data_IF_134118181431
#
_entry.id   IF_134118181431
#
_cell.length_a   1.000
_cell.length_b   1.000
_cell.length_c   1.000
_cell.angle_alpha   90.00
_cell.angle_beta   90.00
_cell.angle_gamma   90.00
#
_symmetry.space_group_name_H-M   'P 1'
#
loop_
_entity.id
_entity.type
_entity.pdbx_description
1 polymer ?
#
# COMPACT_ATOMS: atom_id res chain seq x y z
N UNK A 1 -28.67 40.74 -8.33
CA UNK A 1 -30.14 41.33 -8.69
C UNK A 1 -30.62 39.65 -9.23
N UNK A 2 -31.49 39.23 -8.42
CA UNK A 2 -32.33 38.21 -8.60
C UNK A 2 -32.81 38.17 -9.69
N UNK A 3 -34.31 36.89 -9.66
CA UNK A 3 -34.49 36.10 -8.77
C UNK A 3 -34.11 34.93 -9.11
N UNK A 4 -34.67 33.58 -8.12
CA UNK A 4 -35.53 32.21 -8.11
C UNK A 4 -36.66 32.14 -8.91
N UNK A 5 -37.67 31.21 -9.27
CA UNK A 5 -38.76 30.96 -8.40
C UNK A 5 -38.42 29.40 -7.56
N UNK A 6 -39.51 29.13 -6.54
CA UNK A 6 -40.03 28.65 -5.90
C UNK A 6 -40.95 27.31 -6.21
N UNK A 7 -41.15 26.24 -5.24
CA UNK A 7 -41.99 25.49 -5.34
C UNK A 7 -43.32 25.26 -5.46
N UNK A 8 -43.97 24.71 -5.91
CA UNK A 8 -45.29 23.99 -5.53
C UNK A 8 -45.67 22.90 -5.74
N UNK A 9 -46.35 22.27 -4.39
CA UNK A 9 -46.50 21.09 -3.95
C UNK A 9 -48.02 20.49 -4.88
N UNK A 10 -48.49 19.45 -4.46
CA UNK A 10 -49.29 18.66 -4.81
C UNK A 10 -49.85 17.41 -5.45
N UNK A 11 -49.47 15.93 -4.87
CA UNK A 11 -51.22 15.75 -3.61
C UNK A 11 -51.33 14.38 -3.67
N UNK A 12 -51.87 13.26 -2.51
CA UNK A 12 -51.33 11.72 -2.52
C UNK A 12 -53.26 11.52 -3.31
N UNK A 13 -53.32 10.40 -3.06
CA UNK A 13 -54.57 9.93 -3.42
C UNK A 13 -54.24 8.58 -3.37
N UNK A 14 -55.20 7.49 -2.03
CA UNK A 14 -55.00 6.24 -1.51
C UNK A 14 -56.45 5.80 -2.44
N UNK A 15 -56.32 4.35 -2.66
CA UNK A 15 -57.23 3.63 -2.39
C UNK A 15 -57.37 1.91 -2.63
N UNK A 16 -56.87 0.93 -1.44
CA UNK A 16 -57.89 0.29 -1.03
C UNK A 16 -58.41 -0.85 -2.40
N UNK A 17 -58.63 -2.34 -1.38
CA UNK A 17 -60.05 -3.13 -2.17
C UNK A 17 -58.84 -4.74 -1.92
N UNK A 18 -58.93 -5.52 -1.13
CA UNK A 18 -59.32 -6.14 -0.04
C UNK A 18 -59.25 -7.66 -1.09
N UNK A 19 -59.51 -9.10 -0.61
CA UNK A 19 -59.98 -10.16 -0.10
C UNK A 19 -59.69 -10.96 -1.42
N UNK A 20 -59.56 -12.84 -0.85
CA UNK A 20 -59.70 -13.54 -1.86
C UNK A 20 -59.19 -14.96 -0.80
N UNK A 21 -59.90 -15.54 0.20
CA UNK A 21 -59.08 -17.15 0.24
C UNK A 21 -59.60 -18.42 0.24
N UNK A 22 -58.60 -19.41 0.75
CA UNK A 22 -59.12 -20.79 0.45
C UNK A 22 -58.24 -21.74 -0.33
N UNK A 23 -57.72 -22.72 -0.35
CA UNK A 23 -57.92 -23.84 0.45
C UNK A 23 -56.85 -24.70 0.87
N UNK A 24 -56.62 -25.43 1.79
CA UNK A 24 -55.69 -26.88 1.93
C UNK A 24 -56.52 -27.97 1.21
N UNK A 25 -55.29 -28.52 0.91
CA UNK A 25 -55.60 -30.18 1.43
C UNK A 25 -54.16 -30.79 1.71
N UNK A 26 -53.60 -31.51 2.71
CA UNK A 26 -52.68 -32.46 2.39
C UNK A 26 -53.54 -33.67 2.79
N UNK A 27 -52.81 -35.30 3.05
CA UNK A 27 -51.28 -35.69 2.64
C UNK A 27 -51.57 -37.21 2.16
N UNK A 28 -50.29 -37.13 2.39
CA UNK A 28 -49.46 -38.48 2.41
C UNK A 28 -48.97 -39.37 1.43
N UNK A 29 -47.81 -39.57 0.82
CA UNK A 29 -46.96 -40.82 1.65
C UNK A 29 -45.48 -41.03 1.59
N UNK A 30 -45.20 -41.64 2.31
CA UNK A 30 -43.60 -41.90 2.55
C UNK A 30 -43.12 -43.14 2.04
N UNK A 31 -41.92 -43.00 1.38
CA UNK A 31 -41.03 -43.96 1.09
C UNK A 31 -39.81 -43.98 1.31
N UNK A 32 -38.88 -44.89 1.28
CA UNK A 32 -36.84 -44.25 2.04
C UNK A 32 -36.39 -45.08 0.87
N UNK A 33 -35.77 -43.42 -0.02
CA UNK A 33 -34.70 -43.81 -0.84
C UNK A 33 -33.83 -42.10 -0.27
N UNK A 34 -33.62 -41.75 0.64
CA UNK A 34 -33.02 -40.32 0.56
C UNK A 34 -31.70 -40.11 1.37
N UNK A 35 -30.54 -41.22 1.12
CA UNK A 35 -30.35 -40.64 2.45
C UNK A 35 -28.51 -40.23 1.30
N UNK A 36 -28.12 -40.64 0.14
CA UNK A 36 -27.19 -40.49 -0.64
C UNK A 36 -27.70 -39.06 -1.01
N UNK A 37 -28.95 -38.15 -1.39
CA UNK A 37 -28.83 -37.55 -1.83
C UNK A 37 -28.11 -36.05 -1.07
N UNK A 38 -28.43 -36.43 -0.04
CA UNK A 38 -28.05 -35.16 1.31
C UNK A 38 -26.75 -34.47 1.46
N UNK A 39 -25.52 -35.53 1.03
CA UNK A 39 -23.96 -35.31 1.11
C UNK A 39 -23.69 -34.45 0.10
N UNK A 40 -24.20 -34.60 -1.17
CA UNK A 40 -24.57 -33.67 -2.60
C UNK A 40 -25.01 -32.60 -2.58
N UNK A 41 -25.88 -32.35 -1.62
CA UNK A 41 -26.69 -30.89 -1.98
C UNK A 41 -25.97 -29.59 -0.54
N UNK A 42 -25.62 -30.35 0.36
CA UNK A 42 -24.85 -30.02 1.33
C UNK A 42 -23.14 -29.61 0.87
N UNK A 43 -22.25 -30.18 0.26
CA UNK A 43 -21.49 -29.81 -0.90
C UNK A 43 -21.93 -28.31 -1.96
N UNK A 44 -22.92 -28.69 -2.77
CA UNK A 44 -23.36 -27.73 -3.62
C UNK A 44 -23.60 -26.68 -2.48
N UNK A 45 -24.45 -26.70 -1.70
CA UNK A 45 -24.52 -25.52 -0.95
C UNK A 45 -23.91 -24.89 -0.11
N UNK A 46 -22.51 -25.41 -0.05
CA UNK A 46 -21.60 -24.75 0.66
C UNK A 46 -20.60 -24.29 -0.31
N UNK A 47 -20.34 -24.33 -1.62
CA UNK A 47 -19.78 -24.04 -2.83
C UNK A 47 -20.79 -23.04 -3.10
N UNK A 48 -22.37 -22.60 -3.11
CA UNK A 48 -22.85 -21.63 -3.64
C UNK A 48 -23.28 -20.59 -2.34
N UNK A 49 -23.07 -20.78 -1.35
CA UNK A 49 -22.97 -20.21 0.19
C UNK A 49 -21.39 -19.63 -0.41
N UNK A 50 -20.49 -20.00 -0.65
CA UNK A 50 -19.01 -19.37 -0.47
C UNK A 50 -19.20 -18.32 -2.18
N UNK A 51 -19.98 -19.24 -3.28
CA UNK A 51 -20.02 -17.91 -4.50
C UNK A 51 -21.21 -16.18 -3.89
N UNK A 52 -21.64 -16.28 -2.29
CA UNK A 52 -22.44 -15.40 -2.42
C UNK A 52 -21.84 -14.24 -1.28
N UNK A 53 -20.88 -14.69 -0.87
CA UNK A 53 -20.16 -13.10 -0.13
C UNK A 53 -19.43 -12.39 -1.65
N UNK A 54 -19.54 -10.95 -1.25
CA UNK A 54 -19.47 -9.95 -2.39
C UNK A 54 -17.89 -10.33 -2.19
N UNK A 55 -17.11 -10.29 -3.69
CA UNK A 55 -15.74 -10.44 -3.92
C UNK A 55 -14.75 -9.06 -2.79
N UNK A 56 -14.03 -9.08 -2.02
CA UNK A 56 -13.53 -7.99 -1.52
C UNK A 56 -12.78 -6.82 -2.22
N UNK A 57 -13.14 -5.97 -1.71
CA UNK A 57 -12.65 -4.62 -2.47
C UNK A 57 -11.23 -4.94 -2.77
N UNK A 58 -11.12 -4.68 -4.00
CA UNK A 58 -9.23 -4.43 -4.52
C UNK A 58 -8.71 -3.07 -4.27
N UNK A 59 -7.36 -3.73 -3.58
CA UNK A 59 -6.48 -2.58 -3.24
C UNK A 59 -4.91 -2.45 -4.44
N UNK A 60 -4.39 -1.64 -4.13
CA UNK A 60 -3.35 -1.38 -5.07
C UNK A 60 -2.24 -0.89 -4.17
N UNK A 61 -1.41 -1.14 -3.85
CA UNK A 61 -0.22 -0.16 -3.57
C UNK A 61 1.34 -0.43 -4.16
N UNK A 62 2.51 0.51 -5.47
CA UNK A 62 3.48 0.41 -5.65
C UNK A 62 4.53 0.55 -4.66
N UNK A 63 5.22 -0.17 -4.54
CA UNK A 63 6.85 0.36 -3.63
C UNK A 63 8.08 0.53 -4.74
N UNK A 64 9.13 1.14 -4.78
CA UNK A 64 10.03 1.51 -5.44
C UNK A 64 11.06 0.46 -4.68
N UNK A 65 11.99 -0.10 -5.22
CA UNK A 65 12.91 -1.11 -5.40
C UNK A 65 14.66 -0.11 -4.68
N UNK A 66 14.10 0.20 -3.22
CA UNK A 66 15.35 1.12 -2.85
C UNK A 66 16.25 0.48 -2.11
N UNK A 67 16.15 -1.00 -2.18
CA UNK A 67 17.10 -1.69 -1.45
C UNK A 67 16.55 -2.07 -0.04
N UNK A 68 17.46 -1.94 0.94
CA UNK A 68 16.86 -2.61 2.02
C UNK A 68 15.58 -1.47 3.10
N UNK A 69 14.77 -1.57 3.19
CA UNK A 69 13.80 -0.71 3.85
C UNK A 69 14.38 -0.98 5.12
N UNK A 70 14.22 0.74 5.58
CA UNK A 70 13.73 1.26 6.98
C UNK A 70 13.21 1.28 7.80
N UNK A 71 13.56 1.96 8.74
CA UNK A 71 12.18 1.59 9.91
C UNK A 71 11.19 2.82 9.80
N UNK A 72 11.48 3.84 8.96
CA UNK A 72 10.23 4.74 8.58
C UNK A 72 9.62 4.22 7.33
N UNK A 73 10.37 3.49 7.24
CA UNK A 73 9.01 2.23 5.43
C UNK A 73 8.09 1.19 6.43
N UNK A 74 9.12 0.79 7.35
CA UNK A 74 7.98 -0.39 7.70
C UNK A 74 6.94 0.21 8.92
N UNK A 75 7.24 1.15 9.72
CA UNK A 75 5.84 1.72 10.72
C UNK A 75 5.28 3.01 9.33
N UNK A 76 5.51 3.23 8.11
CA UNK A 76 5.21 4.31 7.82
C UNK A 76 4.03 3.23 6.71
N UNK A 77 4.31 1.78 6.22
CA UNK A 77 4.23 1.49 4.55
C UNK A 77 3.55 0.47 5.30
N UNK A 78 4.84 -0.44 4.90
CA UNK A 78 4.77 -2.23 5.19
C UNK A 78 4.03 -2.67 6.42
N UNK A 79 3.95 -2.01 7.12
CA UNK A 79 2.85 -2.88 8.63
C UNK A 79 1.64 -2.48 7.96
N UNK A 80 1.15 -1.66 7.04
CA UNK A 80 -0.21 -1.32 6.59
C UNK A 80 -0.56 -2.45 5.61
N UNK A 81 0.47 -2.73 4.70
CA UNK A 81 -0.06 -3.71 3.85
C UNK A 81 -0.24 -4.95 4.08
N UNK A 82 0.70 -5.41 5.72
CA UNK A 82 0.83 -6.67 6.45
C UNK A 82 -0.73 -6.57 6.78
N UNK A 83 -1.27 -5.85 7.60
CA UNK A 83 -2.92 -5.18 8.09
C UNK A 83 -3.93 -5.41 7.35
N UNK A 84 -3.73 -5.08 5.85
CA UNK A 84 -4.67 -4.92 4.69
C UNK A 84 -5.02 -6.07 3.75
N UNK A 85 -3.70 -7.22 4.19
CA UNK A 85 -3.70 -8.54 2.87
C UNK A 85 -4.84 -9.36 3.93
N UNK A 86 -5.62 -9.40 4.59
CA UNK A 86 -6.44 -9.86 4.74
C UNK A 86 -7.95 -9.31 4.84
N UNK A 87 -7.92 -8.15 4.80
CA UNK A 87 -9.34 -7.12 4.63
C UNK A 87 -9.54 -6.98 3.29
N UNK A 88 -8.74 -7.11 1.86
CA UNK A 88 -9.18 -6.93 0.94
C UNK A 88 -8.52 -7.76 -0.21
N UNK A 89 -8.95 -7.62 -1.31
CA UNK A 89 -7.78 -8.71 -2.40
C UNK A 89 -6.61 -7.58 -2.96
N UNK A 90 -5.20 -7.48 -2.03
CA UNK A 90 -4.43 -7.01 -2.02
C UNK A 90 -3.25 -7.45 -3.12
N UNK A 91 -3.12 -6.43 -3.89
CA UNK A 91 -2.32 -6.65 -4.96
C UNK A 91 -0.50 -5.34 -4.85
N UNK A 92 0.20 -5.74 -4.27
CA UNK A 92 1.58 -5.25 -4.37
C UNK A 92 2.43 -5.36 -5.19
N UNK A 93 2.72 -4.52 -5.71
CA UNK A 93 3.68 -4.26 -7.19
C UNK A 93 5.23 -3.24 -6.37
N UNK A 94 6.36 -4.15 -6.66
CA UNK A 94 7.33 -3.90 -6.68
C UNK A 94 7.77 -2.89 -8.14
N UNK A 95 7.69 -1.74 -8.28
CA UNK A 95 7.62 -0.75 -9.29
C UNK A 95 8.91 -0.16 -9.91
N UNK A 96 9.52 -1.25 -10.64
CA UNK A 96 11.04 -1.20 -11.33
C UNK A 96 11.22 -0.50 -12.54
N UNK A 97 9.69 -0.11 -13.20
CA UNK A 97 9.46 1.40 -14.35
C UNK A 97 9.84 2.31 -13.81
N UNK A 98 9.05 2.50 -12.39
CA UNK A 98 9.26 4.11 -11.79
C UNK A 98 10.53 4.13 -11.37
N UNK A 99 11.24 2.87 -11.00
CA UNK A 99 12.93 3.42 -10.36
C UNK A 99 13.59 3.69 -11.37
N UNK A 100 13.30 3.47 -12.86
CA UNK A 100 14.32 3.83 -13.84
C UNK A 100 14.76 5.63 -13.84
N UNK A 101 13.48 6.36 -13.46
CA UNK A 101 13.64 7.71 -13.32
C UNK A 101 14.73 7.81 -12.39
N UNK A 102 15.69 7.50 -11.60
CA UNK A 102 16.77 8.04 -10.87
C UNK A 102 17.86 6.81 -10.61
N UNK A 103 17.33 5.23 -11.41
CA UNK A 103 18.26 4.13 -10.91
C UNK A 103 18.73 3.78 -12.39
N UNK A 104 19.90 3.95 -12.57
CA UNK A 104 20.54 3.66 -14.38
C UNK A 104 21.08 2.45 -14.52
N UNK A 105 21.54 2.02 -13.11
CA UNK A 105 22.50 0.50 -13.29
C UNK A 105 22.05 -0.52 -13.40
N UNK A 106 21.69 -1.02 -14.38
CA UNK A 106 20.78 -2.26 -14.09
C UNK A 106 21.15 -3.59 -13.02
N UNK A 107 22.79 -3.68 -12.70
CA UNK A 107 22.71 -4.63 -11.50
C UNK A 107 21.81 -4.31 -10.35
N UNK A 108 22.31 -2.72 -9.95
CA UNK A 108 21.45 -2.39 -9.21
C UNK A 108 20.15 -2.14 -8.82
N UNK A 109 19.10 -2.08 -10.36
CA UNK A 109 18.08 -2.45 -10.14
C UNK A 109 17.50 -3.64 -9.69
N UNK A 110 18.52 -4.46 -10.51
CA UNK A 110 17.85 -6.08 -10.52
C UNK A 110 18.11 -6.46 -8.66
N UNK A 111 19.53 -6.60 -8.49
CA UNK A 111 19.30 -6.38 -6.98
C UNK A 111 18.20 -5.89 -5.88
N UNK A 112 18.45 -4.42 -5.61
CA UNK A 112 17.11 -4.09 -4.76
C UNK A 112 15.54 -4.50 -5.02
N UNK A 113 15.17 -4.63 -6.52
CA UNK A 113 14.18 -5.20 -6.93
C UNK A 113 13.92 -6.42 -5.98
N UNK A 114 14.91 -7.79 -6.08
CA UNK A 114 14.28 -9.05 -5.03
C UNK A 114 15.33 -8.67 -3.46
N UNK A 115 16.15 -7.54 -3.15
CA UNK A 115 16.22 -7.10 -2.07
C UNK A 115 14.58 -6.64 -1.28
N UNK A 116 13.98 -5.91 -2.61
CA UNK A 116 13.10 -5.58 -1.34
C UNK A 116 11.58 -6.53 -1.49
N UNK A 117 11.82 -7.12 -2.56
CA UNK A 117 10.94 -8.78 -2.85
C UNK A 117 11.15 -9.84 -1.31
N UNK A 118 12.19 -9.59 -1.24
CA UNK A 118 12.41 -10.24 0.69
C UNK A 118 12.28 -9.53 1.38
N UNK A 119 12.44 -8.72 1.76
CA UNK A 119 11.64 -7.67 2.77
C UNK A 119 10.65 -7.40 3.12
N UNK A 120 9.89 -7.23 1.76
CA UNK A 120 8.54 -7.23 2.36
C UNK A 120 8.19 -8.81 2.80
N UNK A 121 8.37 -10.07 2.22
CA UNK A 121 8.09 -11.25 2.58
C UNK A 121 8.24 -11.44 3.76
N UNK A 122 9.94 -11.05 4.24
CA UNK A 122 10.17 -11.03 5.56
C UNK A 122 9.93 -10.39 6.62
N UNK A 123 9.03 -9.12 6.59
CA UNK A 123 8.18 -7.93 7.02
C UNK A 123 7.05 -8.61 6.92
N UNK A 124 6.53 -9.68 6.62
CA UNK A 124 5.17 -10.13 6.92
C UNK A 124 3.98 -10.08 5.79
N UNK A 125 4.53 -9.96 4.32
CA UNK A 125 3.79 -10.18 3.42
C UNK A 125 3.68 -11.80 3.06
N UNK A 126 3.07 -11.84 2.89
CA UNK A 126 2.45 -13.51 2.65
C UNK A 126 1.77 -13.48 0.83
N UNK A 127 2.43 -14.03 0.51
CA UNK A 127 2.27 -13.95 -1.25
C UNK A 127 0.94 -15.44 -1.30
N UNK A 128 0.30 -16.16 -0.47
CA UNK A 128 -0.30 -16.84 -0.22
C UNK A 128 -1.46 -16.24 -0.01
N UNK A 129 -1.59 -15.09 0.66
CA UNK A 129 -2.66 -14.12 0.83
C UNK A 129 -3.14 -12.72 -0.02
N UNK A 130 -2.08 -12.51 -0.84
CA UNK A 130 -1.82 -11.54 -1.36
C UNK A 130 -1.08 -11.68 -2.36
N UNK A 131 -1.24 -10.41 -3.63
CA UNK A 131 -0.08 -11.03 -4.94
C UNK A 131 0.70 -9.67 -5.09
N UNK A 132 2.20 -10.11 -5.26
CA UNK A 132 3.00 -9.40 -4.58
C UNK A 132 3.48 -9.95 -6.30
N UNK A 133 4.36 -8.99 -6.94
CA UNK A 133 4.89 -8.82 -8.28
C UNK A 133 5.83 -7.91 -8.67
N UNK A 134 6.69 -7.91 -9.43
CA UNK A 134 7.71 -6.87 -10.36
C UNK A 134 6.89 -6.14 -11.48
N UNK A 135 6.88 -5.08 -11.52
CA UNK A 135 5.68 -4.21 -12.60
C UNK A 135 6.50 -4.62 -13.88
N UNK A 136 7.44 -4.77 -14.40
CA UNK A 136 7.82 -4.96 -15.61
C UNK A 136 7.31 -6.52 -16.15
N UNK A 137 6.77 -7.49 -15.34
CA UNK A 137 6.96 -8.82 -15.33
C UNK A 137 5.07 -8.45 -15.86
N UNK A 138 4.58 -7.34 -16.41
CA UNK A 138 3.25 -7.25 -16.27
C UNK A 138 3.50 -5.53 -17.76
N UNK A 139 4.19 -5.79 -18.61
CA UNK A 139 4.34 -4.78 -19.63
C UNK A 139 2.97 -4.09 -20.12
N UNK A 140 1.93 -4.56 -20.06
CA UNK A 140 0.82 -3.87 -20.44
C UNK A 140 0.01 -2.82 -19.66
N UNK A 141 1.31 -2.45 -19.04
CA UNK A 141 0.94 -1.11 -17.88
C UNK A 141 1.68 0.10 -18.73
N UNK A 142 2.91 -0.47 -19.74
CA UNK A 142 3.06 0.91 -19.85
C UNK A 142 2.66 1.10 -21.85
N UNK A 143 1.65 0.15 -21.94
CA UNK A 143 1.09 0.23 -22.93
C UNK A 143 -0.26 1.34 -22.62
N UNK A 144 -0.94 0.94 -21.15
CA UNK A 144 -1.95 1.34 -20.78
C UNK A 144 -1.73 3.46 -20.60
N UNK A 145 -0.17 2.87 -19.98
CA UNK A 145 0.12 4.50 -19.43
C UNK A 145 0.29 5.50 -21.02
N UNK A 146 0.87 5.03 -21.99
CA UNK A 146 0.78 5.49 -23.49
C UNK A 146 -0.66 6.04 -23.90
N UNK A 147 -1.90 5.11 -23.46
CA UNK A 147 -2.82 5.69 -23.99
C UNK A 147 -3.81 6.81 -22.84
N UNK A 148 -2.94 6.65 -21.67
CA UNK A 148 -3.54 7.98 -20.73
C UNK A 148 -2.37 8.93 -21.00
N UNK A 149 -1.66 8.83 -21.22
CA UNK A 149 -0.78 10.04 -21.97
C UNK A 149 -1.70 10.72 -23.11
N UNK A 150 -2.13 10.66 -23.92
CA UNK A 150 -3.22 10.91 -24.98
C UNK A 150 -4.85 11.80 -24.54
N UNK A 151 -4.68 11.18 -22.92
CA UNK A 151 -5.91 12.21 -22.40
C UNK A 151 -5.51 13.10 -21.44
N UNK A 152 -4.09 12.98 -20.85
CA UNK A 152 -3.59 13.78 -20.04
C UNK A 152 -3.34 15.32 -20.66
N UNK A 153 -3.87 16.21 -19.87
CA UNK A 153 -3.02 17.71 -20.76
C UNK A 153 -1.23 17.84 -19.98
N UNK A 154 -0.59 18.25 -20.18
CA UNK A 154 0.77 18.45 -19.70
C UNK A 154 0.57 19.39 -18.19
N UNK A 155 -0.09 20.68 -18.39
CA UNK A 155 -0.62 21.31 -17.51
C UNK A 155 -0.95 20.79 -16.34
N UNK A 156 -1.29 19.30 -16.44
CA UNK A 156 -1.77 18.59 -14.73
C UNK A 156 -0.62 18.24 -14.41
N UNK A 157 0.52 17.67 -15.15
CA UNK A 157 1.69 16.72 -14.62
C UNK A 157 2.59 18.01 -14.11
N UNK A 158 2.78 19.53 -15.01
CA UNK A 158 3.50 20.45 -14.23
C UNK A 158 3.31 21.44 -13.13
N UNK A 159 1.81 21.14 -12.92
CA UNK A 159 1.72 21.03 -11.63
C UNK A 159 2.29 20.43 -10.33
N UNK A 160 2.54 19.61 -10.60
CA UNK A 160 2.52 18.45 -9.29
C UNK A 160 3.78 19.10 -8.34
N UNK A 161 3.33 18.99 -7.01
CA UNK A 161 4.46 19.04 -6.25
C UNK A 161 5.99 18.73 -6.28
N UNK A 162 6.57 17.52 -6.82
CA UNK A 162 7.23 16.09 -7.00
C UNK A 162 7.89 16.75 -8.38
N UNK A 163 7.12 17.22 -9.54
CA UNK A 163 7.73 17.91 -10.55
C UNK A 163 8.56 19.32 -10.50
N UNK A 164 7.56 19.82 -9.46
CA UNK A 164 8.53 21.41 -9.21
C UNK A 164 9.43 21.13 -8.27
N UNK A 165 9.53 20.45 -7.43
CA UNK A 165 10.51 20.56 -6.25
C UNK A 165 11.90 20.45 -7.20
N UNK A 166 11.72 18.77 -7.97
CA UNK A 166 12.86 18.11 -8.59
C UNK A 166 13.43 18.98 -9.74
N UNK A 167 12.47 19.68 -10.20
CA UNK A 167 13.20 20.91 -11.24
C UNK A 167 13.92 21.68 -10.81
N UNK A 168 13.91 21.83 -9.50
CA UNK A 168 14.46 23.09 -8.91
C UNK A 168 15.54 22.75 -7.93
N UNK A 169 15.59 21.52 -7.27
CA UNK A 169 16.90 20.59 -6.66
C UNK A 169 18.07 19.89 -7.93
N UNK A 170 16.96 19.40 -8.94
CA UNK A 170 18.09 18.46 -9.47
C UNK A 170 17.62 18.91 -11.20
N UNK A 171 17.88 20.17 -11.64
CA UNK A 171 17.41 20.76 -12.93
C UNK A 171 18.26 20.03 -13.92
N UNK A 172 19.22 19.66 -13.93
CA UNK A 172 20.51 19.05 -15.04
C UNK A 172 19.78 16.88 -15.31
N UNK A 173 19.19 16.23 -14.11
CA UNK A 173 18.51 15.38 -13.95
C UNK A 173 16.75 15.05 -14.30
N UNK A 174 16.19 16.57 -15.05
CA UNK A 174 15.28 16.11 -15.06
C UNK A 174 14.73 15.99 -16.64
N UNK A 175 14.42 14.36 -16.49
CA UNK A 175 13.99 13.79 -17.89
C UNK A 175 12.73 13.27 -18.08
N UNK A 176 12.20 13.24 -18.74
CA UNK A 176 10.40 13.11 -19.73
C UNK A 176 9.50 12.01 -18.69
N UNK A 177 10.54 11.31 -18.10
CA UNK A 177 9.97 10.40 -16.98
C UNK A 177 9.38 10.65 -15.54
N UNK A 178 10.54 11.42 -15.40
CA UNK A 178 10.09 12.70 -14.30
C UNK A 178 9.23 13.17 -14.33
N UNK A 179 8.38 13.49 -15.65
CA UNK A 179 7.23 14.25 -15.73
C UNK A 179 5.63 13.47 -15.83
N UNK A 180 5.84 12.25 -16.46
CA UNK A 180 5.15 11.33 -16.87
C UNK A 180 4.87 10.35 -15.63
N UNK A 181 6.09 10.51 -14.91
CA UNK A 181 5.58 8.96 -14.12
C UNK A 181 4.17 8.71 -12.66
N UNK A 182 3.05 10.49 -12.87
CA UNK A 182 1.72 9.77 -12.36
C UNK A 182 1.03 9.26 -13.17
N UNK A 183 1.01 8.92 -14.79
CA UNK A 183 0.39 9.04 -15.50
C UNK A 183 0.85 7.16 -15.55
N UNK A 184 2.33 6.76 -15.45
CA UNK A 184 2.60 5.29 -15.53
C UNK A 184 1.53 4.59 -13.28
N UNK A 185 1.60 5.74 -12.77
CA UNK A 185 1.07 5.46 -11.84
C UNK A 185 -0.72 5.18 -11.46
N UNK A 186 -1.11 5.80 -12.54
CA UNK A 186 -2.66 6.11 -12.72
C UNK A 186 -3.02 4.79 -13.38
N UNK A 187 -1.67 4.63 -14.68
CA UNK A 187 -1.93 2.74 -15.31
C UNK A 187 -1.78 1.94 -14.17
N UNK A 188 -1.09 1.77 -13.73
CA UNK A 188 -0.58 1.19 -12.27
C UNK A 188 -1.52 0.82 -11.42
N UNK A 189 -2.45 1.51 -11.00
CA UNK A 189 -3.62 1.27 -10.42
C UNK A 189 -4.60 0.11 -10.81
N UNK A 190 -4.98 1.24 -11.59
CA UNK A 190 -6.49 0.79 -12.52
C UNK A 190 -6.26 -0.11 -13.69
N UNK A 191 -5.44 -0.83 -14.31
CA UNK A 191 -4.84 -2.09 -15.11
C UNK A 191 -5.49 -2.89 -14.43
N UNK A 192 -5.69 -3.14 -13.22
CA UNK A 192 -6.33 -4.26 -12.38
C UNK A 192 -7.14 -3.94 -11.65
N UNK A 193 -8.23 -3.03 -12.13
CA UNK A 193 -9.25 -2.37 -11.81
C UNK A 193 -9.59 -2.61 -10.20
N UNK A 194 -8.21 -2.05 -9.48
CA UNK A 194 -8.48 -1.53 -8.12
C UNK A 194 -9.08 -0.68 -8.08
N UNK A 195 -9.67 -0.76 -6.86
CA UNK A 195 -10.34 1.17 -6.40
C UNK A 195 -10.00 1.48 -5.64
N UNK A 196 -9.55 0.81 -4.36
CA UNK A 196 -8.52 1.24 -3.36
C UNK A 196 -7.11 1.19 -3.66
N UNK A 197 -6.81 2.34 -2.66
CA UNK A 197 -4.93 2.86 -2.63
C UNK A 197 -5.07 3.60 -1.43
N UNK A 198 -3.82 2.57 -0.55
CA UNK A 198 -3.18 2.39 1.08
C UNK A 198 -2.45 4.01 0.88
N UNK A 199 -3.04 5.09 1.29
CA UNK A 199 -2.15 6.25 0.97
C UNK A 199 -2.15 6.80 2.76
N UNK A 200 -0.97 8.00 2.72
CA UNK A 200 -0.29 8.57 3.70
C UNK A 200 -1.21 9.84 3.20
N UNK A 201 -1.50 10.84 3.99
CA UNK A 201 -2.40 12.24 3.84
C UNK A 201 -1.39 12.81 2.82
N UNK A 202 -0.09 13.37 2.78
CA UNK A 202 1.32 13.44 1.74
C UNK A 202 1.21 13.05 0.25
N UNK A 203 0.22 11.36 -0.22
CA UNK A 203 0.25 11.35 -1.05
C UNK A 203 -1.27 11.83 -1.91
N UNK A 204 -2.18 12.38 -1.18
CA UNK A 204 -3.13 12.65 -1.63
C UNK A 204 -3.65 13.16 -3.37
N UNK A 205 -2.68 14.07 -3.52
CA UNK A 205 -2.53 15.03 -4.75
C UNK A 205 -2.22 13.89 -5.81
N UNK A 206 -1.30 13.04 -5.53
CA UNK A 206 -1.13 12.36 -6.41
C UNK A 206 -1.89 11.24 -6.75
N UNK A 207 -2.85 10.88 -5.94
CA UNK A 207 -3.93 9.69 -6.19
C UNK A 207 -5.52 10.84 -6.74
N UNK A 208 -5.25 12.28 -6.45
CA UNK A 208 -5.98 13.02 -7.29
C UNK A 208 -6.21 12.95 -8.25
N UNK A 209 -4.43 13.15 -9.23
CA UNK A 209 -3.83 13.20 -10.21
C UNK A 209 -4.71 12.14 -11.40
N UNK A 210 -4.23 10.96 -10.02
CA UNK A 210 -4.78 9.36 -10.92
C UNK A 210 -6.30 9.45 -11.11
N UNK A 211 -7.06 10.20 -10.36
CA UNK A 211 -8.31 9.86 -10.56
C UNK A 211 -9.09 11.18 -11.55
N UNK A 212 -8.03 11.91 -11.88
CA UNK A 212 -8.81 12.91 -12.96
C UNK A 212 -7.86 12.18 -14.55
N UNK A 213 -7.22 11.40 -14.33
CA UNK A 213 -6.63 10.96 -15.44
C UNK A 213 -7.86 9.84 -15.62
N UNK A 214 -8.47 9.16 -15.07
CA UNK A 214 -9.59 7.89 -14.95
C UNK A 214 -10.69 8.77 -15.71
N UNK A 215 -11.19 9.45 -14.99
CA UNK A 215 -12.44 10.63 -15.33
C UNK A 215 -11.85 11.13 -16.75
N UNK A 216 -10.98 11.88 -17.25
CA UNK A 216 -10.42 11.85 -18.42
C UNK A 216 -11.17 10.94 -19.50
N UNK A 217 -10.24 9.68 -19.18
CA UNK A 217 -10.54 8.45 -20.21
C UNK A 217 -12.03 8.33 -20.36
N UNK A 218 -12.60 8.13 -18.57
CA UNK A 218 -14.07 7.68 -19.02
C UNK A 218 -15.16 8.40 -19.54
N UNK A 219 -14.37 9.68 -19.50
CA UNK A 219 -15.53 10.93 -19.91
C UNK A 219 -15.51 10.67 -21.58
N UNK A 220 -14.25 10.46 -22.02
CA UNK A 220 -14.00 10.38 -23.55
C UNK A 220 -14.18 8.88 -24.61
N UNK A 221 -14.67 7.70 -23.31
CA UNK A 221 -14.48 6.65 -23.82
C UNK A 221 -15.37 5.38 -23.63
N UNK A 222 -16.15 6.29 -22.51
CA UNK A 222 -17.27 5.49 -21.83
C UNK A 222 -16.84 4.50 -19.98
N UNK A 223 -17.37 4.44 -19.41
CA UNK A 223 -17.23 3.74 -17.76
C UNK A 223 -16.22 2.51 -18.40
N UNK A 224 -15.13 2.75 -18.22
CA UNK A 224 -13.67 1.54 -18.13
C UNK A 224 -12.86 1.41 -17.26
N UNK A 225 -12.86 2.31 -16.05
CA UNK A 225 -12.12 1.95 -14.81
C UNK A 225 -12.76 2.35 -13.55
N UNK A 226 -13.06 1.79 -12.67
CA UNK A 226 -13.05 2.31 -11.25
C UNK A 226 -12.34 3.84 -10.80
N UNK A 227 -13.16 4.72 -10.50
CA UNK A 227 -12.16 6.04 -9.31
C UNK A 227 -11.30 5.93 -8.49
N UNK A 228 -10.01 5.75 -8.26
CA UNK A 228 -9.46 5.48 -7.19
C UNK A 228 -9.98 5.60 -5.58
N UNK A 229 -9.94 5.26 -5.32
CA UNK A 229 -10.36 5.90 -3.53
C UNK A 229 -9.24 5.70 -2.68
N UNK A 230 -8.92 6.91 -1.67
CA UNK A 230 -7.79 6.38 -0.72
C UNK A 230 -8.65 5.68 0.40
N UNK A 231 -7.76 4.75 1.12
CA UNK A 231 -7.48 4.60 2.36
C UNK A 231 -6.46 4.88 3.09
N UNK A 232 -6.87 5.72 3.85
CA UNK A 232 -5.78 6.69 4.70
C UNK A 232 -5.13 5.50 5.41
N UNK A 233 -3.74 5.03 5.51
CA UNK A 233 -3.17 4.77 6.49
C UNK A 233 -2.61 5.55 7.87
N UNK A 234 -2.57 4.91 8.85
CA UNK A 234 -1.87 5.38 10.26
C UNK A 234 -0.13 5.37 9.83
N UNK A 235 0.22 6.06 9.19
CA UNK A 235 1.60 6.77 8.73
C UNK A 235 2.09 7.49 9.23
N UNK A 236 3.00 7.15 11.01
CA UNK A 236 3.88 7.74 11.69
C UNK A 236 4.54 8.74 10.56
N UNK A 237 4.91 9.55 10.80
CA UNK A 237 6.02 10.33 10.21
C UNK A 237 7.79 10.17 11.30
N UNK A 238 8.41 9.11 10.85
CA UNK A 238 9.27 8.75 11.50
C UNK A 238 11.08 9.74 11.32
N UNK A 239 11.24 10.23 12.22
CA UNK A 239 12.44 11.18 12.41
C UNK A 239 13.76 10.28 12.21
N UNK A 240 14.59 10.99 11.05
CA UNK A 240 15.80 9.84 11.23
C UNK A 240 16.59 9.79 12.11
N UNK A 241 18.26 9.58 12.73
CA UNK A 241 19.11 9.55 13.23
C UNK A 241 19.46 10.92 13.63
N UNK A 242 19.47 12.14 12.78
CA UNK A 242 19.47 13.42 13.14
C UNK A 242 18.61 14.19 13.56
N UNK A 243 17.05 13.47 14.15
CA UNK A 243 16.12 13.97 15.43
C UNK A 243 15.15 15.09 14.60
N UNK A 244 15.38 15.22 13.68
CA UNK A 244 14.82 16.75 12.95
C UNK A 244 13.94 16.18 11.37
N UNK A 245 15.08 15.84 10.07
CA UNK A 245 14.14 15.43 9.19
C UNK A 245 13.60 13.87 8.96
N UNK A 246 12.53 13.57 8.54
CA UNK A 246 12.00 12.27 8.30
C UNK A 246 12.95 11.48 7.88
N UNK A 247 13.31 10.32 7.74
CA UNK A 247 14.15 9.48 8.11
C UNK A 247 14.55 9.06 6.37
N UNK A 248 15.47 9.05 5.59
CA UNK A 248 15.46 9.03 4.08
C UNK A 248 17.16 8.11 3.86
N UNK A 249 16.83 7.47 3.08
CA UNK A 249 18.41 6.69 2.87
C UNK A 249 19.24 8.14 1.78
N UNK A 250 18.72 8.83 1.08
CA UNK A 250 19.49 9.92 0.12
C UNK A 250 20.06 11.07 1.40
N UNK A 251 19.69 11.29 2.53
CA UNK A 251 20.36 11.95 3.61
C UNK A 251 21.36 11.05 4.43
N UNK A 252 21.28 9.50 4.57
CA UNK A 252 21.92 8.77 5.10
C UNK A 252 21.72 8.60 7.05
N UNK A 253 20.20 9.01 7.15
CA UNK A 253 19.83 9.01 8.21
C UNK A 253 18.97 8.30 9.00
N UNK A 254 18.90 6.81 8.24
CA UNK A 254 18.47 5.65 8.66
C UNK A 254 18.74 4.68 9.42
N UNK A 255 17.97 3.74 10.12
CA UNK A 255 17.33 2.76 11.02
C UNK A 255 17.29 1.61 10.10
N UNK A 256 18.59 0.09 9.97
CA UNK A 256 17.74 -0.68 8.52
C UNK A 256 17.37 -1.44 9.38
N UNK A 257 15.87 -1.97 9.36
CA UNK A 257 15.50 -3.12 10.43
C UNK A 257 15.96 -4.15 10.27
N UNK A 258 16.33 -4.79 8.61
CA UNK A 258 16.86 -6.19 8.26
C UNK A 258 18.83 -6.17 8.42
N UNK A 259 19.37 -5.28 8.47
CA UNK A 259 20.46 -5.17 9.04
C UNK A 259 21.27 -6.26 10.11
N UNK A 260 22.16 -6.50 10.05
CA UNK A 260 22.82 -6.74 11.28
C UNK A 260 23.20 -6.40 12.39
N UNK A 261 22.62 -7.05 13.75
CA UNK A 261 22.82 -5.91 15.02
C UNK A 261 23.51 -5.21 15.45
N UNK A 262 24.75 -5.42 15.10
CA UNK A 262 25.80 -4.51 15.63
C UNK A 262 25.77 -3.09 14.60
N UNK A 263 25.35 -2.86 13.47
CA UNK A 263 24.65 -2.17 12.86
C UNK A 263 23.55 -1.19 12.87
N UNK A 264 22.14 -1.42 13.34
CA UNK A 264 21.33 -1.44 14.22
C UNK A 264 21.79 -0.64 15.05
N UNK A 265 22.84 -1.94 16.06
CA UNK A 265 22.92 -0.94 17.24
C UNK A 265 23.86 0.72 17.48
N UNK A 266 24.79 0.60 16.67
CA UNK A 266 25.43 1.53 16.06
C UNK A 266 24.45 2.83 15.26
N UNK A 267 23.63 2.76 14.53
CA UNK A 267 22.67 3.81 13.60
C UNK A 267 21.99 4.09 15.33
N UNK A 268 21.20 3.36 16.08
CA UNK A 268 20.82 3.74 17.33
C UNK A 268 21.37 4.65 18.22
N UNK A 269 22.55 3.94 18.10
CA UNK A 269 23.59 4.95 19.69
C UNK A 269 24.01 6.18 18.60
N UNK A 270 24.12 6.54 17.72
CA UNK A 270 24.63 8.15 17.10
C UNK A 270 23.31 8.56 16.89
N UNK A 271 22.16 8.44 17.26
CA UNK A 271 20.36 9.42 17.27
C UNK A 271 20.74 10.38 18.18
N UNK A 272 20.29 11.46 17.71
CA UNK A 272 20.45 12.72 18.56
C UNK A 272 19.03 12.54 19.78
N UNK A 273 19.53 13.49 20.74
CA UNK A 273 18.33 13.13 21.42
C UNK A 273 17.71 14.58 21.76
N UNK A 274 17.58 14.86 22.94
CA UNK A 274 16.99 16.28 23.33
C UNK A 274 18.69 17.21 23.52
N UNK A 275 18.66 17.72 22.85
CA UNK A 275 19.96 19.03 22.87
C UNK A 275 20.11 19.78 24.15
N UNK A 276 18.99 19.98 24.98
CA UNK A 276 18.88 21.04 25.90
C UNK A 276 19.25 20.26 27.40
N UNK A 277 19.55 18.32 27.26
CA UNK A 277 19.78 17.75 28.48
C UNK A 277 20.97 18.13 28.71
N UNK A 278 22.08 18.37 29.36
CA UNK A 278 23.30 18.46 28.97
C UNK A 278 24.09 16.94 29.97
N UNK A 279 23.39 16.74 31.43
CA UNK A 279 23.60 16.76 32.39
C UNK A 279 22.99 15.25 32.26
N UNK A 280 23.30 14.03 32.68
CA UNK A 280 22.38 12.89 33.11
C UNK A 280 21.52 13.52 34.29
N UNK A 281 21.50 14.07 34.97
CA UNK A 281 21.06 14.43 36.41
C UNK A 281 19.82 15.54 35.72
N UNK A 282 20.28 16.18 34.89
CA UNK A 282 18.93 17.37 33.83
C UNK A 282 17.84 16.25 33.78
N UNK A 283 16.45 17.07 33.87
CA UNK A 283 15.47 16.20 33.22
C UNK A 283 15.25 16.24 31.65
N UNK A 284 14.86 15.20 31.00
CA UNK A 284 14.73 15.20 29.42
C UNK A 284 13.35 15.58 29.03
N UNK A 285 13.34 15.79 27.62
CA UNK A 285 11.65 16.44 27.15
C UNK A 285 11.66 15.49 26.24
N UNK A 286 11.15 14.16 26.68
CA UNK A 286 10.76 13.00 25.92
C UNK A 286 9.85 13.17 24.45
N UNK A 287 8.91 14.76 24.80
CA UNK A 287 7.64 14.78 23.95
C UNK A 287 8.87 15.59 22.85
N UNK A 288 10.26 15.91 22.79
CA UNK A 288 11.25 16.09 21.91
C UNK A 288 12.46 14.80 21.08
N UNK A 289 12.07 14.10 21.97
CA UNK A 289 13.40 13.24 22.05
C UNK A 289 12.77 12.20 21.42
N UNK A 290 13.49 11.95 19.97
CA UNK A 290 12.81 10.80 18.79
C UNK A 290 13.26 9.09 19.17
N UNK A 291 14.42 9.39 20.26
CA UNK A 291 14.87 7.80 21.10
C UNK A 291 13.56 7.37 21.58
N UNK A 292 12.91 8.52 22.65
CA UNK A 292 11.76 8.39 23.46
C UNK A 292 10.55 8.15 22.57
N UNK A 293 9.99 8.84 21.39
CA UNK A 293 9.21 8.72 20.52
C UNK A 293 9.12 7.51 20.01
N UNK A 294 10.09 6.57 19.64
CA UNK A 294 10.31 4.99 19.07
C UNK A 294 10.09 4.36 19.67
N UNK A 295 10.24 4.18 21.12
CA UNK A 295 9.64 2.91 21.89
C UNK A 295 8.32 2.76 22.42
N UNK A 296 7.46 3.37 22.10
CA UNK A 296 5.90 3.69 21.91
C UNK A 296 5.27 2.45 20.77
N UNK A 297 6.44 2.28 20.32
CA UNK A 297 6.61 0.97 18.56
C UNK A 297 7.42 -0.67 19.38
N UNK A 298 7.90 -0.47 19.67
CA UNK A 298 8.51 -1.53 20.62
C UNK A 298 8.65 -1.94 21.79
N UNK A 299 7.51 -1.55 23.16
CA UNK A 299 7.45 -2.08 23.93
C UNK A 299 6.51 -1.22 24.81
N UNK A 300 5.78 -2.21 25.84
CA UNK A 300 4.57 -1.74 26.29
C UNK A 300 4.90 -0.84 27.91
N UNK A 301 5.70 -0.57 28.04
CA UNK A 301 6.51 0.23 29.33
C UNK A 301 7.15 1.74 28.68
N UNK A 302 6.21 2.30 27.43
CA UNK A 302 6.46 3.44 27.30
C UNK A 302 6.25 4.47 27.89
N UNK A 303 5.09 4.31 28.80
CA UNK A 303 4.94 5.66 29.80
C UNK A 303 5.90 5.49 30.78
N UNK A 304 6.73 4.11 31.36
CA UNK A 304 7.60 4.19 32.06
C UNK A 304 9.14 5.10 31.69
N UNK A 305 9.62 4.44 30.60
CA UNK A 305 10.52 5.21 29.74
C UNK A 305 10.29 6.53 29.99
N UNK A 306 8.83 6.98 29.31
CA UNK A 306 9.03 8.39 29.47
C UNK A 306 9.08 8.98 30.67
N UNK A 307 8.44 8.32 31.79
CA UNK A 307 8.66 9.54 32.92
C UNK A 307 10.01 8.88 33.40
N UNK A 308 10.88 8.20 32.95
CA UNK A 308 12.16 8.07 33.65
C UNK A 308 12.77 8.84 32.92
N UNK A 309 12.90 9.56 31.72
CA UNK A 309 12.93 10.38 30.88
C UNK A 309 12.94 11.93 31.52
N UNK A 310 11.72 11.87 31.56
CA UNK A 310 11.54 13.20 32.33
C UNK A 310 11.83 13.61 33.43
N UNK A 311 12.15 12.49 34.65
CA UNK A 311 12.36 12.81 35.90
C UNK A 311 13.94 12.41 36.12
N UNK A 312 14.67 12.51 35.05
CA UNK A 312 16.18 12.09 35.01
C UNK A 312 16.74 10.72 35.78
N UNK A 313 15.19 9.90 35.94
CA UNK A 313 15.63 8.58 36.33
C UNK A 313 16.42 7.90 35.14
N UNK A 314 16.56 8.19 34.29
CA UNK A 314 17.10 7.06 33.02
C UNK A 314 17.98 8.18 32.32
N UNK A 315 18.87 7.53 31.80
CA UNK A 315 19.68 8.21 30.87
C UNK A 315 19.80 8.21 29.33
N UNK A 316 19.83 9.46 28.28
CA UNK A 316 19.71 9.26 26.88
C UNK A 316 20.29 7.57 26.28
N UNK A 317 21.60 7.22 27.27
CA UNK A 317 22.35 5.97 26.99
C UNK A 317 22.02 5.21 27.34
N UNK A 318 21.26 4.85 28.26
CA UNK A 318 20.17 3.96 28.58
C UNK A 318 19.25 3.68 28.03
N UNK A 319 18.31 4.47 27.79
CA UNK A 319 17.32 4.30 26.38
C UNK A 319 17.71 3.99 25.30
N UNK A 320 18.65 4.90 24.53
CA UNK A 320 19.06 4.08 23.44
C UNK A 320 19.34 3.01 23.54
N UNK A 321 20.38 2.16 24.43
CA UNK A 321 20.60 1.03 24.37
C UNK A 321 19.37 -0.26 24.34
N UNK A 322 18.39 0.10 25.34
CA UNK A 322 17.12 -0.25 25.53
C UNK A 322 16.48 -0.32 24.03
N UNK A 323 16.19 0.45 23.50
CA UNK A 323 15.80 0.80 22.30
C UNK A 323 16.33 -0.18 20.99
N UNK A 324 17.78 -0.10 21.26
CA UNK A 324 18.44 -1.13 19.83
C UNK A 324 18.12 -2.69 20.46
N UNK A 325 18.25 -3.17 21.49
CA UNK A 325 18.17 -4.43 22.25
C UNK A 325 16.60 -4.62 21.49
N UNK A 326 15.50 -3.78 21.99
CA UNK A 326 14.06 -4.22 21.68
C UNK A 326 13.90 -4.37 20.15
N UNK A 327 14.35 -3.48 18.89
CA UNK A 327 14.53 -3.62 17.87
C UNK A 327 14.91 -4.25 16.91
N UNK A 328 16.51 -5.17 17.47
CA UNK A 328 16.95 -6.18 17.37
C UNK A 328 15.96 -7.31 17.57
N UNK A 329 15.87 -7.62 18.49
CA UNK A 329 14.52 -8.64 18.98
C UNK A 329 14.00 -8.61 17.97
N UNK A 330 12.80 -7.45 17.97
CA UNK A 330 11.79 -7.78 17.06
C UNK A 330 11.25 -7.98 15.80
N UNK A 331 12.73 -7.52 14.85
CA UNK A 331 13.18 -7.95 13.86
C UNK A 331 14.24 -9.36 13.19
N UNK A 332 14.45 -9.81 14.70
CA UNK A 332 15.03 -11.02 14.49
C UNK A 332 14.86 -12.28 13.81
N UNK A 333 13.45 -12.81 13.53
CA UNK A 333 13.01 -13.28 12.70
C UNK A 333 12.73 -13.07 11.18
N UNK A 334 12.57 -11.59 10.97
CA UNK A 334 12.05 -10.89 10.09
C UNK A 334 13.97 -11.30 9.42
N UNK A 335 15.01 -10.78 9.85
CA UNK A 335 16.54 -11.32 9.34
C UNK A 335 16.65 -12.16 9.11
N UNK A 336 16.19 -13.28 9.97
CA UNK A 336 16.35 -14.81 9.11
C UNK A 336 15.59 -15.29 8.31
N UNK A 337 14.41 -14.84 7.69
CA UNK A 337 13.49 -15.14 6.87
C UNK A 337 13.74 -14.40 5.59
N UNK A 338 14.84 -12.82 5.71
CA UNK A 338 15.53 -12.56 4.54
C UNK A 338 16.81 -13.02 3.95
N UNK A 339 17.38 -13.58 5.01
CA UNK A 339 18.78 -14.16 4.77
C UNK A 339 18.14 -15.29 3.98
N UNK A 340 17.38 -16.27 4.15
CA UNK A 340 16.88 -17.06 3.90
C UNK A 340 16.49 -17.13 2.45
N UNK A 341 15.49 -16.28 2.12
CA UNK A 341 14.94 -15.85 0.53
C UNK A 341 16.39 -15.32 -0.28
N UNK A 342 17.00 -14.20 0.61
CA UNK A 342 17.91 -13.71 -0.24
C UNK A 342 19.30 -15.37 -0.81
N UNK A 343 19.64 -16.14 -0.18
CA UNK A 343 20.24 -17.44 -0.42
C UNK A 343 19.44 -18.47 -1.48
N UNK A 344 18.20 -17.93 -1.87
CA UNK A 344 17.72 -18.61 -2.70
C UNK A 344 16.84 -17.31 -3.49
N UNK A 345 17.92 -16.83 -4.78
CA UNK A 345 17.08 -15.94 -5.84
C UNK A 345 15.95 -16.86 -6.58
N UNK A 346 15.95 -18.14 -6.69
CA UNK A 346 15.55 -18.58 -7.78
C UNK A 346 13.90 -19.00 -7.60
N UNK A 347 13.62 -19.38 -5.70
CA UNK A 347 12.62 -19.42 -4.91
C UNK A 347 11.98 -18.11 -5.12
N UNK A 348 12.45 -17.07 -4.73
CA UNK A 348 12.26 -15.89 -4.99
C UNK A 348 11.79 -15.03 -6.17
N UNK A 349 12.35 -15.48 -7.38
CA UNK A 349 11.92 -15.36 -8.44
C UNK A 349 10.47 -15.59 -8.93
N UNK A 350 10.27 -17.70 -8.50
CA UNK A 350 9.16 -18.00 -8.90
C UNK A 350 7.83 -17.57 -8.24
N UNK A 351 8.30 -17.00 -6.66
CA UNK A 351 7.22 -16.09 -5.96
C UNK A 351 6.44 -14.92 -6.82
N UNK A 352 7.26 -14.45 -7.15
CA UNK A 352 7.04 -13.11 -8.19
C UNK A 352 6.56 -13.22 -9.46
N UNK A 353 7.11 -14.19 -10.24
CA UNK A 353 6.20 -15.06 -11.45
C UNK A 353 5.26 -15.33 -10.88
N UNK A 354 4.47 -16.34 -9.99
CA UNK A 354 3.33 -16.82 -9.86
C UNK A 354 2.20 -15.32 -9.31
N UNK A 355 3.06 -14.74 -8.67
CA UNK A 355 1.89 -13.50 -8.61
C UNK A 355 1.79 -12.76 -9.12
N UNK A 356 2.51 -12.64 -10.44
CA UNK A 356 2.70 -11.87 -12.01
C UNK A 356 1.19 -12.55 -12.84
N UNK A 357 1.57 -14.13 -12.57
CA UNK A 357 0.62 -15.08 -13.56
C UNK A 357 -1.00 -14.86 -12.89
N UNK A 358 -1.15 -14.10 -11.47
CA UNK A 358 -2.49 -14.24 -10.81
C UNK A 358 -3.10 -13.39 -11.28
N UNK A 359 -2.49 -12.14 -11.92
CA UNK A 359 -2.87 -10.70 -12.05
C UNK A 359 -3.14 -10.62 -13.85
N UNK A 360 -2.10 -11.50 -14.20
CA UNK A 360 -2.19 -11.50 -16.21
C UNK A 360 -3.88 -11.12 -16.79
N UNK A 361 -4.58 -11.99 -15.99
CA UNK A 361 -6.20 -12.17 -16.48
C UNK A 361 -6.71 -11.08 -16.51
N UNK A 362 -6.49 -10.26 -15.46
CA UNK A 362 -6.91 -9.24 -15.20
C UNK A 362 -6.53 -8.44 -16.35
N UNK A 363 -5.18 -8.08 -16.07
CA UNK A 363 -4.41 -7.23 -16.82
C UNK A 363 -4.97 -7.26 -18.29
N UNK A 364 -4.81 -8.03 -19.08
CA UNK A 364 -5.12 -8.32 -20.57
C UNK A 364 -6.58 -8.28 -20.57
N UNK A 365 -7.66 -8.93 -19.86
CA UNK A 365 -8.98 -8.52 -19.84
C UNK A 365 -9.27 -7.00 -20.10
N UNK A 366 -8.56 -5.78 -19.06
CA UNK A 366 -8.54 -4.67 -19.15
C UNK A 366 -8.24 -4.13 -20.36
N UNK A 367 -6.83 -4.33 -20.85
CA UNK A 367 -6.24 -4.07 -21.88
C UNK A 367 -6.93 -4.39 -23.40
N UNK A 368 -7.81 -5.53 -23.35
CA UNK A 368 -8.86 -5.84 -24.64
C UNK A 368 -10.13 -4.75 -24.29
N UNK A 369 -10.60 -4.62 -23.26
CA UNK A 369 -11.68 -3.57 -23.32
C UNK A 369 -11.25 -2.30 -23.62
N UNK A 370 -10.19 -1.81 -22.98
CA UNK A 370 -9.19 -0.66 -23.51
C UNK A 370 -9.14 -0.12 -25.12
N UNK A 371 -8.14 -1.04 -25.63
CA UNK A 371 -8.30 -1.44 -27.11
C UNK A 371 -9.52 -1.21 -27.61
N UNK A 372 -10.89 -1.93 -27.81
CA UNK A 372 -11.81 -2.08 -27.97
C UNK A 372 -12.59 -0.68 -28.16
N UNK A 373 -12.78 -0.10 -26.84
CA UNK A 373 -13.20 1.50 -26.50
C UNK A 373 -12.89 2.36 -27.43
N UNK A 374 -11.00 2.19 -27.57
CA UNK A 374 -10.40 3.25 -28.43
C UNK A 374 -10.44 3.39 -30.08
N UNK A 375 -11.02 1.79 -30.32
CA UNK A 375 -10.83 1.77 -31.90
C UNK A 375 -9.43 1.02 -32.06
N UNK A 376 -8.81 0.65 -31.59
CA UNK A 376 -7.20 -0.29 -31.68
C UNK A 376 -7.73 -1.78 -32.10
N UNK A 377 -7.15 -2.58 -31.98
CA UNK A 377 -7.10 -4.04 -32.69
C UNK A 377 -6.57 -4.71 -31.57
#
# INVERSE_FOLDING_TARGET
>A
MAPQPTMTDVGASSANGTRGAAGRPCPADLSPSGKLDAMTDAAAAKSAIASSLPAKPRIFSGIQPTGRPHLGNDLGAIRNYVALQDQYESIYCIVDYHALTHVHDPETLRRQTLEMAAALIALGLDPERCTLFVQSDRPEVTELCWLFNTVTPVGWLQRTPTFKEKRQTQPDDVNHGLLTYPVLQAADIVIYKASLVPIGKDQAPHLELSREIVRAFNSRYGETFPEPQPVYTQAPVVLGTDGTRKMSKSIGNTIEVLAEPDVIRKQIMSMVTDTQRILRSDPGRPQVCNVCQLHRHFGEDYEEIWDGERTARTGCVDTKKLLAERIIAHYAPARETYKELMADPARLRRILDEGAERIRPIAEATMTEVRERMGLR
#
